data_IF_955358064493
#
_entry.id   IF_955358064493
#
_cell.length_a   1.000
_cell.length_b   1.000
_cell.length_c   1.000
_cell.angle_alpha   90.00
_cell.angle_beta   90.00
_cell.angle_gamma   90.00
#
_symmetry.space_group_name_H-M   'P 1'
#
loop_
_entity.id
_entity.type
_entity.pdbx_description
1 polymer ?
#
# COMPACT_ATOMS: atom_id res chain seq x y z
N UNK A 1 46.97 -32.59 34.04
CA UNK A 1 46.69 -31.50 34.54
C UNK A 1 46.59 -30.31 33.40
N UNK A 2 45.46 -30.41 33.25
CA UNK A 2 44.93 -29.14 32.02
C UNK A 2 43.67 -28.30 32.86
N UNK A 3 44.91 -27.13 32.72
CA UNK A 3 43.64 -26.20 34.15
C UNK A 3 42.19 -25.40 33.15
N UNK A 4 40.94 -25.86 33.69
CA UNK A 4 39.82 -25.06 33.12
C UNK A 4 39.67 -23.94 34.46
N UNK A 5 40.47 -22.69 34.40
CA UNK A 5 40.51 -21.61 34.71
C UNK A 5 38.45 -21.27 35.10
N UNK A 6 38.10 -21.50 36.21
CA UNK A 6 36.83 -21.26 36.36
C UNK A 6 36.28 -19.91 36.62
N UNK A 7 35.79 -19.82 35.02
CA UNK A 7 34.96 -18.65 34.76
C UNK A 7 33.94 -18.45 36.07
N UNK A 8 34.14 -17.83 37.13
CA UNK A 8 33.14 -17.18 37.74
C UNK A 8 32.20 -16.07 36.85
N UNK A 9 31.10 -16.94 36.13
CA UNK A 9 30.63 -15.87 34.81
C UNK A 9 29.54 -15.32 35.77
N UNK A 10 29.73 -13.84 36.03
CA UNK A 10 28.58 -13.19 36.39
C UNK A 10 26.94 -12.93 35.23
N UNK A 11 26.15 -13.15 36.20
CA UNK A 11 24.84 -13.31 35.81
C UNK A 11 24.59 -12.44 34.28
N UNK A 12 25.68 -10.94 34.43
CA UNK A 12 25.83 -9.93 33.71
C UNK A 12 25.90 -10.47 32.02
N UNK A 13 26.92 -11.11 31.87
CA UNK A 13 27.42 -11.54 30.30
C UNK A 13 26.35 -12.32 29.71
N UNK A 14 25.43 -13.21 30.47
CA UNK A 14 24.71 -13.91 29.32
C UNK A 14 23.48 -12.80 28.62
N UNK A 15 23.34 -11.64 29.14
CA UNK A 15 22.58 -10.63 28.55
C UNK A 15 22.76 -10.19 26.38
N UNK A 16 24.55 -10.51 26.44
CA UNK A 16 24.79 -9.88 25.05
C UNK A 16 25.31 -11.03 24.16
N UNK A 17 25.28 -12.39 24.44
CA UNK A 17 25.25 -13.43 24.21
C UNK A 17 24.63 -13.18 22.19
N UNK A 18 24.87 -13.25 21.27
CA UNK A 18 24.16 -13.06 19.85
C UNK A 18 23.39 -14.55 19.62
N UNK A 19 22.39 -14.66 18.89
CA UNK A 19 21.26 -15.29 18.93
C UNK A 19 21.74 -16.23 17.97
N UNK A 20 22.32 -17.68 18.11
CA UNK A 20 22.94 -18.67 16.47
C UNK A 20 22.06 -19.16 16.11
N UNK A 21 21.84 -19.25 14.63
CA UNK A 21 21.19 -20.17 13.75
C UNK A 21 21.78 -21.23 13.29
N UNK A 22 23.06 -22.00 13.48
CA UNK A 22 23.52 -23.04 13.48
C UNK A 22 23.72 -23.62 14.59
N UNK A 23 23.56 -24.92 14.55
CA UNK A 23 24.21 -25.76 16.03
C UNK A 23 25.66 -26.40 16.14
N UNK A 24 26.56 -25.76 17.23
CA UNK A 24 28.13 -25.98 17.63
C UNK A 24 27.95 -27.28 18.24
N UNK A 25 26.88 -27.50 18.85
CA UNK A 25 27.23 -28.32 20.52
C UNK A 25 26.65 -30.01 20.23
N UNK A 26 25.68 -30.39 19.10
CA UNK A 26 24.83 -31.58 18.85
C UNK A 26 25.54 -32.84 19.20
N UNK A 27 26.88 -32.86 19.21
CA UNK A 27 27.31 -33.99 19.67
C UNK A 27 27.65 -34.05 21.29
N UNK A 28 27.80 -32.92 22.07
CA UNK A 28 27.66 -32.98 23.01
C UNK A 28 26.32 -32.77 23.71
N UNK A 29 25.52 -32.61 23.58
CA UNK A 29 23.95 -32.98 23.80
C UNK A 29 23.07 -34.17 23.91
N UNK A 30 23.92 -34.62 22.22
CA UNK A 30 23.44 -36.29 22.16
C UNK A 30 23.98 -36.99 23.37
N UNK A 31 25.47 -36.76 23.62
CA UNK A 31 25.99 -37.68 24.96
C UNK A 31 24.86 -37.72 25.86
N UNK A 32 24.97 -36.59 26.59
CA UNK A 32 24.47 -35.45 27.73
C UNK A 32 22.72 -36.54 27.79
N UNK A 33 22.27 -36.33 26.66
CA UNK A 33 20.96 -37.17 26.97
C UNK A 33 21.18 -38.72 26.73
N UNK A 34 22.03 -39.06 26.30
CA UNK A 34 22.87 -40.74 26.66
C UNK A 34 23.03 -40.95 27.95
N UNK A 35 23.78 -40.13 28.41
CA UNK A 35 24.33 -40.35 29.93
C UNK A 35 22.69 -40.18 30.78
N UNK A 36 21.83 -39.44 30.86
CA UNK A 36 20.70 -38.98 31.22
C UNK A 36 19.51 -40.07 31.84
N UNK A 37 19.96 -41.06 30.43
CA UNK A 37 18.65 -42.15 30.16
C UNK A 37 19.28 -43.70 30.95
N UNK A 38 21.07 -43.02 31.98
CA UNK A 38 21.34 -44.24 32.78
C UNK A 38 20.51 -43.80 34.40
N UNK A 39 20.49 -42.42 34.10
CA UNK A 39 19.67 -42.20 35.50
C UNK A 39 18.64 -42.53 35.91
N UNK A 40 18.34 -43.69 37.07
CA UNK A 40 16.88 -44.29 37.44
C UNK A 40 16.18 -43.62 38.01
N UNK A 41 16.42 -41.89 38.66
CA UNK A 41 15.24 -41.21 38.57
C UNK A 41 14.89 -39.62 38.36
N UNK A 42 14.05 -39.87 38.03
CA UNK A 42 13.78 -39.07 36.52
C UNK A 42 13.49 -37.84 37.23
N UNK A 43 13.30 -37.38 38.50
CA UNK A 43 13.19 -36.06 38.65
C UNK A 43 15.13 -35.17 38.85
N UNK A 44 16.05 -36.32 38.76
CA UNK A 44 16.94 -35.87 38.67
C UNK A 44 18.10 -35.95 37.28
N UNK A 45 17.47 -37.17 36.52
CA UNK A 45 17.66 -36.97 35.41
C UNK A 45 17.00 -35.42 34.25
N UNK A 46 15.51 -35.37 34.94
CA UNK A 46 14.97 -33.61 34.25
C UNK A 46 16.14 -32.91 34.62
N UNK A 47 16.29 -32.22 35.93
CA UNK A 47 17.42 -31.90 36.66
C UNK A 47 18.42 -31.40 35.48
N UNK A 48 19.24 -32.77 35.24
CA UNK A 48 20.62 -32.67 34.52
C UNK A 48 20.18 -32.47 33.12
N UNK A 49 19.41 -32.72 32.67
CA UNK A 49 18.79 -32.02 31.30
C UNK A 49 18.64 -30.58 31.37
N UNK A 50 17.85 -30.39 32.62
CA UNK A 50 17.45 -28.75 32.31
C UNK A 50 18.81 -27.46 32.64
N UNK A 51 19.52 -28.36 33.50
CA UNK A 51 20.69 -27.35 33.40
C UNK A 51 21.85 -28.13 32.30
N UNK A 52 21.85 -28.75 31.39
CA UNK A 52 22.49 -28.86 30.09
C UNK A 52 22.06 -27.84 29.61
N UNK A 53 20.58 -27.55 29.00
CA UNK A 53 19.53 -26.56 28.44
C UNK A 53 20.22 -25.06 29.11
N UNK A 54 20.21 -24.87 30.29
CA UNK A 54 20.87 -23.63 30.48
C UNK A 54 21.95 -23.11 30.47
N UNK A 55 22.90 -23.90 30.39
CA UNK A 55 24.18 -23.88 29.88
C UNK A 55 24.56 -23.48 28.16
N UNK A 56 23.83 -24.11 27.45
CA UNK A 56 23.97 -23.57 25.87
C UNK A 56 23.96 -22.52 25.65
N UNK A 57 24.29 -21.83 24.20
CA UNK A 57 24.57 -20.86 23.73
C UNK A 57 23.15 -20.64 23.02
N UNK A 58 22.94 -19.91 23.44
CA UNK A 58 21.45 -18.30 22.23
C UNK A 58 21.34 -19.39 21.26
N UNK A 59 19.87 -19.48 21.10
CA UNK A 59 19.82 -20.12 19.66
C UNK A 59 19.69 -21.27 19.21
N UNK A 60 20.48 -22.23 18.31
CA UNK A 60 19.97 -23.15 17.78
C UNK A 60 20.40 -24.96 18.70
N UNK A 61 21.50 -24.58 19.67
CA UNK A 61 21.70 -25.61 20.52
C UNK A 61 20.79 -25.25 21.77
N UNK A 62 20.15 -24.04 22.80
CA UNK A 62 19.45 -24.28 23.14
C UNK A 62 17.58 -24.55 22.75
N UNK A 63 17.64 -24.38 21.56
CA UNK A 63 16.26 -24.80 21.52
C UNK A 63 16.49 -26.79 21.30
N UNK A 64 17.64 -27.22 20.03
CA UNK A 64 17.57 -28.63 20.46
C UNK A 64 17.81 -29.32 22.11
N UNK A 65 18.48 -28.50 22.98
CA UNK A 65 18.12 -29.44 23.90
C UNK A 65 16.88 -28.36 25.23
N UNK A 66 16.23 -28.09 24.77
CA UNK A 66 14.73 -27.76 24.96
C UNK A 66 13.77 -28.60 24.45
N UNK A 67 14.00 -29.32 23.47
CA UNK A 67 13.35 -29.89 22.98
C UNK A 67 13.80 -31.63 23.27
N UNK A 68 15.09 -31.70 23.90
CA UNK A 68 15.13 -32.77 24.14
C UNK A 68 14.42 -32.96 25.74
N UNK A 69 14.37 -31.64 26.28
CA UNK A 69 14.00 -31.77 27.78
C UNK A 69 12.31 -32.07 27.47
N UNK A 70 11.21 -31.66 27.05
CA UNK A 70 10.53 -31.50 26.45
C UNK A 70 10.20 -33.21 26.44
N UNK A 71 10.48 -33.77 25.20
CA UNK A 71 11.06 -35.31 24.74
C UNK A 71 11.34 -36.28 25.92
N UNK A 72 11.78 -35.62 26.61
CA UNK A 72 11.94 -36.44 28.24
C UNK A 72 10.61 -36.63 29.36
N UNK A 73 10.62 -35.16 29.27
CA UNK A 73 9.07 -34.79 30.15
C UNK A 73 7.82 -35.47 29.61
N UNK A 74 7.56 -35.70 28.20
CA UNK A 74 6.20 -36.74 27.67
C UNK A 74 6.67 -38.07 28.07
N UNK A 75 7.73 -38.43 28.11
CA UNK A 75 8.19 -39.94 28.59
C UNK A 75 7.98 -40.15 30.37
N UNK A 76 8.17 -39.14 30.96
CA UNK A 76 7.96 -39.24 32.42
C UNK A 76 6.36 -38.91 32.76
N UNK A 77 6.01 -38.23 32.05
CA UNK A 77 4.27 -38.40 32.01
C UNK A 77 3.53 -39.62 31.57
N UNK A 78 4.07 -40.77 31.09
CA UNK A 78 3.60 -41.71 30.59
C UNK A 78 3.65 -43.08 31.86
N UNK A 79 5.24 -42.72 32.41
CA UNK A 79 4.98 -43.39 33.74
C UNK A 79 4.30 -42.79 34.97
N UNK A 80 4.47 -41.19 35.13
CA UNK A 80 3.25 -40.58 36.69
C UNK A 80 2.80 -39.67 35.42
N UNK A 81 1.04 -40.15 35.23
CA UNK A 81 0.37 -38.98 35.09
C UNK A 81 0.51 -38.14 36.06
N UNK A 82 -0.41 -36.75 35.87
CA UNK A 82 -0.09 -35.53 36.88
C UNK A 82 0.81 -34.15 36.74
N UNK A 83 2.36 -35.05 36.02
CA UNK A 83 3.74 -34.21 36.30
C UNK A 83 3.16 -32.54 35.77
N UNK A 84 3.58 -31.87 35.98
CA UNK A 84 3.79 -30.62 35.62
C UNK A 84 4.87 -29.89 34.52
N UNK A 85 5.75 -30.81 34.32
CA UNK A 85 6.98 -30.72 33.96
C UNK A 85 6.94 -30.59 32.10
N UNK A 86 5.71 -31.70 31.68
CA UNK A 86 5.32 -31.78 30.25
C UNK A 86 4.58 -30.01 29.47
N UNK A 87 3.84 -29.43 30.66
CA UNK A 87 3.44 -28.31 30.36
C UNK A 87 4.47 -26.82 30.06
N UNK A 88 5.64 -26.98 31.16
CA UNK A 88 6.36 -26.13 31.31
C UNK A 88 7.27 -26.29 30.40
N UNK A 89 8.06 -27.39 29.80
CA UNK A 89 8.77 -27.76 29.36
C UNK A 89 8.77 -27.73 27.44
N UNK A 90 7.17 -28.12 27.44
CA UNK A 90 6.54 -27.51 26.18
C UNK A 90 6.36 -26.05 25.55
N UNK A 91 5.81 -25.28 26.70
CA UNK A 91 6.06 -23.70 27.13
C UNK A 91 7.43 -23.58 26.27
N UNK A 92 8.35 -23.69 26.81
CA UNK A 92 9.90 -23.59 26.66
C UNK A 92 10.16 -24.17 25.49
N UNK A 93 10.17 -25.07 25.19
CA UNK A 93 10.27 -25.26 23.60
C UNK A 93 9.67 -24.69 22.40
N UNK A 94 8.52 -24.39 22.87
CA UNK A 94 7.72 -23.69 21.41
C UNK A 94 8.05 -22.30 21.40
N UNK A 95 8.34 -21.46 23.04
CA UNK A 95 8.79 -20.08 22.86
C UNK A 95 10.10 -19.83 21.98
N UNK A 96 11.16 -20.74 22.73
CA UNK A 96 12.52 -20.98 22.26
C UNK A 96 12.17 -21.04 20.67
N UNK A 97 11.75 -21.83 20.01
CA UNK A 97 11.36 -22.30 18.98
C UNK A 97 10.99 -21.54 18.10
N UNK A 98 9.81 -20.46 18.37
CA UNK A 98 9.30 -19.55 17.51
C UNK A 98 10.06 -18.20 17.55
N UNK A 99 10.84 -17.96 18.87
CA UNK A 99 11.79 -16.72 18.67
C UNK A 99 12.85 -17.38 17.52
N UNK A 100 13.56 -18.51 17.48
CA UNK A 100 14.32 -19.58 16.35
C UNK A 100 14.03 -19.16 15.10
N UNK A 101 12.57 -19.10 14.66
CA UNK A 101 12.14 -18.79 13.82
C UNK A 101 12.43 -17.26 13.32
N UNK A 102 11.79 -16.09 13.97
CA UNK A 102 11.99 -15.45 13.75
C UNK A 102 13.38 -14.56 13.64
N UNK A 103 14.18 -14.68 13.99
CA UNK A 103 15.71 -14.78 13.78
C UNK A 103 16.23 -15.37 12.28
N UNK A 104 15.58 -16.97 12.01
CA UNK A 104 16.06 -17.57 10.71
C UNK A 104 15.41 -16.57 10.03
N UNK A 105 14.46 -16.18 9.72
CA UNK A 105 13.83 -14.58 8.91
C UNK A 105 14.57 -13.26 8.76
N UNK A 106 15.26 -12.99 9.71
CA UNK A 106 15.68 -11.89 9.32
C UNK A 106 15.15 -10.78 10.28
N UNK A 107 13.82 -10.81 10.73
CA UNK A 107 13.07 -10.11 11.41
C UNK A 107 12.86 -10.44 13.28
N UNK A 108 13.64 -10.65 13.79
CA UNK A 108 13.63 -10.83 15.05
C UNK A 108 13.92 -8.88 16.07
N UNK A 109 12.56 -8.31 16.15
CA UNK A 109 12.57 -7.15 16.61
C UNK A 109 11.86 -6.90 17.98
N UNK A 110 12.13 -6.47 19.01
CA UNK A 110 11.91 -6.58 20.40
C UNK A 110 9.95 -6.55 20.73
N UNK A 111 9.54 -6.41 19.67
CA UNK A 111 7.76 -6.07 19.76
C UNK A 111 7.76 -7.74 18.95
N UNK A 112 8.24 -8.33 18.49
CA UNK A 112 7.78 -9.70 18.12
C UNK A 112 8.43 -10.63 18.86
N UNK A 113 9.35 -10.40 19.32
CA UNK A 113 10.31 -11.76 20.43
C UNK A 113 9.10 -11.23 21.51
N UNK A 114 8.99 -11.13 21.91
CA UNK A 114 7.74 -10.22 23.37
C UNK A 114 6.36 -11.11 23.09
N UNK A 115 6.05 -11.39 22.01
CA UNK A 115 5.10 -12.39 21.59
C UNK A 115 5.41 -13.48 21.32
N UNK A 116 6.28 -14.51 21.44
CA UNK A 116 7.12 -15.42 21.30
C UNK A 116 6.10 -16.38 22.32
N UNK A 117 5.49 -16.55 23.22
CA UNK A 117 4.26 -17.05 23.93
C UNK A 117 3.23 -17.26 23.57
N UNK A 118 2.83 -16.38 22.53
CA UNK A 118 1.47 -16.05 21.84
C UNK A 118 1.53 -16.64 20.37
N UNK A 119 1.56 -17.63 20.10
CA UNK A 119 1.80 -17.64 18.31
C UNK A 119 0.68 -17.11 17.21
N UNK A 120 -0.49 -17.11 18.24
CA UNK A 120 -1.79 -16.69 17.38
C UNK A 120 -1.23 -14.78 17.06
N UNK A 121 -0.83 -14.22 18.18
CA UNK A 121 -1.18 -13.13 18.09
C UNK A 121 0.14 -12.29 17.42
N UNK A 122 1.57 -13.16 17.78
CA UNK A 122 2.52 -13.13 16.92
C UNK A 122 2.66 -12.89 15.30
N UNK A 123 1.44 -14.58 14.52
CA UNK A 123 1.50 -14.64 13.00
C UNK A 123 0.71 -12.88 12.62
N UNK A 124 -0.56 -13.07 13.69
CA UNK A 124 -1.25 -11.56 13.56
C UNK A 124 -0.68 -10.45 12.89
N UNK A 125 0.39 -10.04 14.30
CA UNK A 125 0.83 -9.10 14.10
C UNK A 125 2.31 -9.36 13.32
N UNK A 126 2.49 -10.31 12.56
CA UNK A 126 3.60 -10.37 11.15
C UNK A 126 2.88 -9.63 10.33
N UNK A 127 1.79 -10.09 10.14
CA UNK A 127 1.24 -9.62 8.84
C UNK A 127 0.05 -8.33 8.95
N UNK A 128 0.16 -7.88 10.06
CA UNK A 128 -0.33 -6.28 9.74
C UNK A 128 0.46 -5.20 10.52
N UNK A 129 1.96 -5.61 10.50
CA UNK A 129 3.06 -4.60 10.49
C UNK A 129 3.37 -3.57 10.02
N UNK A 130 3.37 -2.23 10.27
CA UNK A 130 3.28 -1.20 9.56
C UNK A 130 3.99 -0.87 8.46
N UNK A 131 5.19 -2.06 9.11
CA UNK A 131 6.36 -2.40 7.68
C UNK A 131 5.63 -3.53 6.84
N UNK A 132 5.21 -4.45 6.88
CA UNK A 132 4.83 -5.68 6.25
C UNK A 132 5.09 -5.81 4.45
N UNK A 133 4.55 -4.11 3.96
CA UNK A 133 5.04 -4.48 2.71
C UNK A 133 6.86 -4.03 2.00
N UNK A 134 7.20 -3.27 3.06
CA UNK A 134 8.56 -3.52 2.76
C UNK A 134 9.22 -4.83 2.77
N UNK A 135 9.09 -5.65 3.87
CA UNK A 135 9.31 -6.74 4.50
C UNK A 135 9.32 -7.86 3.65
N UNK A 136 7.94 -7.93 3.21
CA UNK A 136 7.78 -9.19 2.47
C UNK A 136 8.49 -9.31 1.14
N UNK A 137 9.63 -8.36 0.46
CA UNK A 137 10.40 -8.27 -0.86
C UNK A 137 11.64 -9.09 0.03
N UNK A 138 12.15 -9.37 1.32
CA UNK A 138 12.86 -9.58 1.68
C UNK A 138 12.94 -11.36 2.53
N UNK A 139 11.57 -11.05 3.19
CA UNK A 139 11.68 -11.95 4.45
C UNK A 139 10.03 -12.84 3.94
N UNK A 140 10.30 -14.07 3.93
CA UNK A 140 9.37 -14.82 3.63
C UNK A 140 8.40 -15.40 4.94
N UNK A 141 7.14 -14.26 5.51
CA UNK A 141 6.64 -14.38 6.44
C UNK A 141 5.52 -16.17 6.44
N UNK A 142 5.26 -15.69 5.15
CA UNK A 142 4.17 -17.46 4.76
C UNK A 142 4.60 -18.34 5.03
N UNK A 143 6.47 -18.37 5.46
CA UNK A 143 6.98 -19.57 5.75
C UNK A 143 7.18 -19.19 6.67
N UNK A 144 7.47 -17.97 7.94
CA UNK A 144 7.80 -18.20 8.86
C UNK A 144 6.26 -18.64 9.76
N UNK A 145 5.42 -18.07 9.23
CA UNK A 145 4.10 -18.27 9.82
C UNK A 145 3.60 -19.75 9.78
N UNK A 146 3.71 -20.25 8.72
CA UNK A 146 3.78 -21.78 9.04
C UNK A 146 4.89 -22.61 9.83
N UNK A 147 6.23 -22.71 10.15
CA UNK A 147 7.39 -22.55 11.12
C UNK A 147 6.64 -22.84 12.58
N UNK A 148 6.04 -21.66 12.72
CA UNK A 148 5.65 -21.33 14.06
C UNK A 148 3.92 -22.34 14.46
N UNK A 149 3.37 -22.30 13.32
CA UNK A 149 2.06 -22.68 13.52
C UNK A 149 2.29 -23.82 13.81
N UNK A 150 3.19 -24.66 13.03
CA UNK A 150 3.36 -25.87 12.85
C UNK A 150 4.38 -26.37 14.77
N UNK A 151 5.16 -25.22 15.33
CA UNK A 151 6.00 -25.49 16.05
C UNK A 151 5.07 -25.69 17.34
N UNK A 152 4.03 -25.16 17.34
CA UNK A 152 3.14 -24.29 18.43
C UNK A 152 1.26 -25.16 18.33
N UNK A 153 1.41 -26.25 17.22
CA UNK A 153 0.16 -26.95 16.95
C UNK A 153 -1.22 -25.75 16.39
N UNK A 154 -0.58 -24.49 16.15
CA UNK A 154 -1.97 -23.91 15.62
C UNK A 154 -2.56 -24.04 14.26
N UNK A 155 -3.40 -24.11 14.21
CA UNK A 155 -4.27 -24.06 12.68
C UNK A 155 -3.95 -22.69 12.29
N UNK A 156 -2.92 -22.84 11.46
CA UNK A 156 -2.51 -21.43 10.07
C UNK A 156 -3.32 -21.40 9.43
N UNK A 157 -4.33 -22.02 8.84
CA UNK A 157 -5.54 -21.75 7.63
C UNK A 157 -6.77 -20.72 8.30
N UNK A 158 -6.89 -21.32 9.74
CA UNK A 158 -7.77 -20.90 10.66
C UNK A 158 -7.18 -19.11 10.65
N UNK A 159 -5.89 -18.73 10.83
CA UNK A 159 -5.88 -17.56 11.08
C UNK A 159 -5.48 -16.71 9.90
N UNK A 160 -5.05 -17.46 9.18
CA UNK A 160 -5.24 -16.85 7.43
C UNK A 160 -6.68 -15.94 7.17
N UNK A 161 -7.06 -16.85 7.45
CA UNK A 161 -9.05 -16.82 7.12
C UNK A 161 -9.79 -15.58 7.91
N UNK A 162 -9.30 -15.50 9.74
CA UNK A 162 -9.43 -14.70 10.26
C UNK A 162 -8.73 -13.33 10.04
N UNK A 163 -7.85 -13.17 9.43
CA UNK A 163 -6.69 -11.82 8.99
C UNK A 163 -6.93 -11.45 7.96
N UNK A 164 -7.89 -12.30 6.77
CA UNK A 164 -8.13 -11.37 5.47
C UNK A 164 -9.84 -11.23 5.91
N UNK A 165 -10.73 -12.11 7.07
CA UNK A 165 -11.48 -11.22 7.67
C UNK A 165 -11.52 -10.04 7.97
N UNK A 166 -10.42 -9.67 9.24
CA UNK A 166 -10.09 -8.42 9.43
C UNK A 166 -9.75 -7.47 8.57
N UNK A 167 -9.17 -7.85 7.29
CA UNK A 167 -8.97 -6.66 6.03
C UNK A 167 -10.13 -6.37 5.65
N UNK A 168 -11.31 -7.41 5.48
CA UNK A 168 -12.78 -6.79 4.81
C UNK A 168 -13.68 -6.20 5.39
N UNK A 169 -13.28 -6.67 6.78
CA UNK A 169 -14.54 -6.11 8.03
C UNK A 169 -13.81 -4.68 8.54
N UNK A 170 -12.68 -4.26 8.07
CA UNK A 170 -12.48 -2.72 8.57
C UNK A 170 -13.32 -1.76 8.41
N UNK A 171 -13.63 -1.69 9.85
CA UNK A 171 -14.93 -0.73 10.09
C UNK A 171 -14.74 0.24 9.01
N UNK A 172 -15.79 1.12 8.11
CA UNK A 172 -15.26 2.56 8.08
C UNK A 172 -15.63 3.90 8.54
N UNK A 173 -14.76 3.18 9.74
CA UNK A 173 -15.17 5.18 11.40
C UNK A 173 -14.52 5.83 10.96
N UNK A 174 -13.43 6.00 10.16
CA UNK A 174 -12.89 6.84 9.85
C UNK A 174 -13.04 7.40 8.59
N UNK A 175 -13.27 8.69 8.88
CA UNK A 175 -13.81 9.31 7.68
C UNK A 175 -13.23 10.03 5.94
N UNK A 176 -11.99 9.06 6.00
CA UNK A 176 -10.64 9.63 4.76
C UNK A 176 -10.41 8.49 4.43
N UNK A 177 -11.07 7.04 4.52
CA UNK A 177 -10.62 6.01 3.40
C UNK A 177 -11.41 5.58 2.34
N UNK A 178 -11.08 5.40 0.66
CA UNK A 178 -11.66 4.70 0.02
C UNK A 178 -12.50 3.20 0.24
N UNK A 179 -13.95 3.38 -0.50
CA UNK A 179 -14.63 2.48 0.14
C UNK A 179 -14.26 0.95 -0.35
N UNK A 180 -13.24 0.74 -1.65
CA UNK A 180 -12.30 -0.37 -1.69
C UNK A 180 -11.16 -0.60 -0.63
N UNK A 181 -10.15 -1.82 -0.67
CA UNK A 181 -8.97 -2.05 0.03
C UNK A 181 -8.27 -0.83 -0.44
N UNK A 182 -7.62 -0.61 0.23
CA UNK A 182 -5.94 1.00 -0.32
C UNK A 182 -5.05 -0.52 -0.63
N UNK A 183 -4.18 0.27 -1.45
CA UNK A 183 -3.56 -0.50 -1.83
C UNK A 183 -2.09 -1.67 -0.54
N UNK A 184 -2.02 -1.05 0.29
CA UNK A 184 -1.43 -1.74 1.61
C UNK A 184 -2.33 -3.06 1.69
N UNK A 185 -3.55 -2.74 1.82
CA UNK A 185 -4.26 -4.20 2.42
C UNK A 185 -4.43 -5.09 1.13
N UNK A 186 -4.68 -4.68 -0.09
CA UNK A 186 -4.76 -5.17 -1.01
C UNK A 186 -3.48 -6.35 -1.45
N UNK A 187 -2.22 -5.31 -1.30
CA UNK A 187 -1.30 -6.35 -1.32
C UNK A 187 -1.21 -7.79 0.05
N UNK A 188 -1.46 -7.25 1.07
CA UNK A 188 -1.81 -7.93 2.32
C UNK A 188 -1.97 -9.14 2.17
N UNK A 189 -3.63 -8.99 1.55
CA UNK A 189 -4.64 -10.01 1.13
C UNK A 189 -4.39 -10.74 -0.18
N UNK A 190 -3.11 -10.38 -0.73
CA UNK A 190 -2.88 -11.21 -2.27
C UNK A 190 -1.72 -12.13 -1.30
N UNK A 191 -1.06 -11.54 -0.65
CA UNK A 191 0.20 -12.23 0.06
C UNK A 191 -0.64 -13.50 1.05
N UNK A 192 -1.54 -12.81 1.87
CA UNK A 192 -2.24 -14.50 2.34
C UNK A 192 -2.64 -15.25 1.49
N UNK A 193 -3.76 -14.79 0.63
CA UNK A 193 -4.26 -15.53 -0.26
C UNK A 193 -3.31 -16.40 -0.98
N UNK A 194 -1.77 -16.30 -1.38
CA UNK A 194 -0.86 -17.10 -2.12
C UNK A 194 -0.59 -18.26 -0.95
N UNK A 195 -0.66 -17.97 0.08
CA UNK A 195 -0.48 -19.13 0.90
C UNK A 195 -1.19 -20.29 1.91
N UNK A 196 -2.53 -19.39 1.03
CA UNK A 196 -3.84 -20.15 1.23
C UNK A 196 -3.97 -21.20 0.18
N UNK A 197 -4.71 -22.67 -0.15
CA UNK A 197 -5.39 -22.91 -1.38
C UNK A 197 -5.93 -22.08 -2.61
N UNK A 198 -5.18 -21.43 -2.92
CA UNK A 198 -5.89 -20.90 -4.18
C UNK A 198 -7.52 -21.01 -4.46
N UNK A 199 -8.16 -22.11 -5.02
CA UNK A 199 -9.19 -22.63 -5.00
C UNK A 199 -10.35 -22.31 -3.64
N UNK A 200 -9.39 -22.65 -2.21
CA UNK A 200 -10.24 -22.30 -1.32
C UNK A 200 -10.26 -20.74 -0.91
N UNK A 201 -9.58 -20.02 -0.91
CA UNK A 201 -9.37 -18.14 -0.90
C UNK A 201 -10.53 -17.95 -2.42
N UNK A 202 -10.23 -17.99 -3.08
CA UNK A 202 -11.40 -18.03 -4.16
C UNK A 202 -12.90 -18.32 -4.03
N UNK A 203 -13.23 -19.18 -3.61
CA UNK A 203 -14.45 -19.60 -3.03
C UNK A 203 -14.97 -19.08 -1.63
N UNK A 204 -13.74 -19.10 -1.14
CA UNK A 204 -14.60 -17.81 -0.09
C UNK A 204 -14.92 -16.63 -0.15
N UNK A 205 -13.25 -15.59 -0.90
CA UNK A 205 -14.45 -14.51 -1.29
C UNK A 205 -15.50 -14.65 -1.93
N UNK A 206 -15.50 -15.66 -3.26
CA UNK A 206 -16.72 -15.58 -4.67
C UNK A 206 -18.43 -15.57 -3.50
N UNK A 207 -18.40 -16.13 -2.82
CA UNK A 207 -19.06 -16.25 -1.91
C UNK A 207 -19.50 -14.83 -1.08
N UNK A 208 -18.62 -14.60 -0.48
CA UNK A 208 -18.89 -13.06 0.28
C UNK A 208 -18.91 -12.14 -0.98
N UNK A 209 -18.85 -12.09 -1.91
CA UNK A 209 -18.82 -11.28 -2.83
C UNK A 209 -20.64 -11.27 -3.40
N UNK A 210 -20.72 -12.38 -3.61
CA UNK A 210 -22.06 -12.62 -4.72
C UNK A 210 -23.69 -13.27 -3.84
N UNK A 211 -23.32 -14.10 -2.40
CA UNK A 211 -23.87 -14.66 -1.84
C UNK A 211 -25.24 -13.40 -1.26
N UNK A 212 -25.97 -13.25 -2.13
CA UNK A 212 -27.28 -12.33 -1.61
C UNK A 212 -28.27 -12.63 -0.68
N UNK A 213 -28.20 -14.20 0.10
CA UNK A 213 -28.36 -13.76 1.34
C UNK A 213 -27.53 -13.48 2.73
N UNK A 214 -26.27 -13.17 2.29
CA UNK A 214 -25.84 -13.02 3.39
C UNK A 214 -26.13 -11.74 3.38
N UNK A 215 -25.83 -11.11 4.81
CA UNK A 215 -26.17 -9.50 5.48
C UNK A 215 -24.81 -8.97 5.64
N UNK A 216 -23.46 -9.49 4.85
CA UNK A 216 -22.46 -8.91 4.65
C UNK A 216 -23.10 -7.04 3.64
N UNK A 217 -22.06 -6.07 4.58
CA UNK A 217 -22.42 -5.06 3.93
C UNK A 217 -21.49 -4.67 2.71
N UNK A 218 -21.94 -4.03 2.05
CA UNK A 218 -21.96 -3.80 0.73
C UNK A 218 -20.27 -3.39 0.39
N UNK A 219 -19.72 -2.89 1.51
CA UNK A 219 -17.99 -2.77 1.52
C UNK A 219 -17.18 -3.78 1.72
N UNK A 220 -17.87 -5.07 2.48
CA UNK A 220 -17.26 -5.82 2.41
C UNK A 220 -17.41 -7.16 0.81
N UNK A 221 -18.45 -6.60 0.48
CA UNK A 221 -18.86 -7.64 -0.89
C UNK A 221 -17.72 -7.05 -1.62
N UNK A 222 -17.64 -5.52 -1.67
CA UNK A 222 -16.56 -4.91 -2.87
C UNK A 222 -15.38 -5.38 -2.36
N UNK A 223 -14.65 -5.19 -0.95
CA UNK A 223 -13.21 -5.33 -1.07
C UNK A 223 -13.06 -7.11 -1.07
N UNK A 224 -13.76 -7.88 -0.93
CA UNK A 224 -14.33 -9.42 -1.18
C UNK A 224 -13.72 -9.44 -3.07
N UNK A 225 -14.67 -8.92 -3.49
CA UNK A 225 -14.68 -8.69 -5.22
C UNK A 225 -12.97 -8.43 -5.81
N UNK A 226 -12.90 -7.20 -5.14
CA UNK A 226 -11.61 -6.45 -5.12
C UNK A 226 -10.50 -7.54 -5.22
N UNK A 227 -10.15 -8.69 -4.18
CA UNK A 227 -9.44 -9.60 -3.57
C UNK A 227 -9.76 -10.50 -4.79
N UNK A 228 -10.86 -10.93 -4.93
CA UNK A 228 -11.06 -11.83 -6.03
C UNK A 228 -10.51 -11.85 -7.41
N UNK A 229 -10.83 -10.53 -7.64
CA UNK A 229 -10.22 -9.99 -9.17
C UNK A 229 -8.74 -9.74 -9.45
N UNK A 230 -8.37 -9.67 -8.07
CA UNK A 230 -6.54 -8.51 -8.19
C UNK A 230 -5.43 -10.02 -7.96
N UNK A 231 -5.95 -11.05 -6.63
CA UNK A 231 -5.20 -11.72 -6.32
C UNK A 231 -5.66 -13.34 -6.43
N UNK A 232 -6.48 -14.06 -7.14
CA UNK A 232 -6.80 -14.84 -7.80
C UNK A 232 -6.34 -15.42 -9.38
N UNK A 233 -6.21 -16.25 -10.00
CA UNK A 233 -5.67 -16.36 -11.41
C UNK A 233 -6.91 -16.00 -11.67
N UNK A 234 -7.21 -15.15 -12.88
CA UNK A 234 -8.46 -15.15 -13.51
C UNK A 234 -9.36 -16.65 -14.38
N UNK A 235 -8.67 -17.03 -14.57
CA UNK A 235 -9.75 -18.68 -14.49
C UNK A 235 -10.37 -18.67 -13.09
N UNK A 236 -9.78 -19.01 -13.02
CA UNK A 236 -10.10 -19.55 -11.61
C UNK A 236 -11.29 -18.84 -10.83
N UNK A 237 -10.89 -17.55 -10.58
CA UNK A 237 -11.92 -16.62 -10.69
C UNK A 237 -13.28 -16.89 -11.03
N UNK A 238 -13.21 -16.98 -12.63
CA UNK A 238 -14.05 -17.08 -13.50
C UNK A 238 -15.03 -18.47 -13.27
N UNK A 239 -14.32 -19.38 -12.86
CA UNK A 239 -14.78 -20.82 -12.85
C UNK A 239 -15.63 -20.89 -11.67
N UNK A 240 -14.74 -20.41 -10.33
CA UNK A 240 -15.80 -20.01 -9.32
C UNK A 240 -16.64 -19.30 -9.06
N UNK A 241 -16.83 -18.03 -9.55
CA UNK A 241 -18.11 -17.10 -9.42
C UNK A 241 -18.72 -17.74 -10.07
N UNK A 242 -18.77 -18.76 -11.17
CA UNK A 242 -19.59 -19.22 -12.21
C UNK A 242 -20.31 -17.90 -13.84
N UNK A 243 -19.32 -16.96 -14.06
CA UNK A 243 -19.70 -15.34 -14.24
C UNK A 243 -18.41 -15.71 -15.27
N UNK A 244 -19.04 -14.80 -16.29
CA UNK A 244 -17.62 -14.44 -17.19
C UNK A 244 -16.93 -13.42 -16.51
N UNK A 245 -15.54 -13.08 -17.56
CA UNK A 245 -14.76 -11.99 -16.78
C UNK A 245 -15.56 -10.58 -16.98
N UNK A 246 -16.16 -10.45 -17.84
CA UNK A 246 -16.29 -9.25 -18.23
C UNK A 246 -17.65 -8.71 -17.13
N UNK A 247 -18.57 -9.90 -16.81
CA UNK A 247 -19.77 -9.51 -16.19
C UNK A 247 -18.98 -9.06 -14.29
N UNK A 248 -17.65 -9.90 -14.21
CA UNK A 248 -17.03 -9.72 -12.33
C UNK A 248 -16.53 -8.32 -12.67
N UNK A 249 -15.99 -7.65 -13.92
CA UNK A 249 -15.57 -6.27 -13.70
C UNK A 249 -16.95 -5.21 -13.47
N UNK A 250 -17.99 -5.81 -14.42
CA UNK A 250 -19.11 -5.16 -14.46
C UNK A 250 -19.49 -4.61 -12.92
N UNK A 251 -19.80 -5.85 -12.27
CA UNK A 251 -20.14 -6.16 -11.10
C UNK A 251 -19.46 -5.44 -9.77
N UNK A 252 -17.86 -5.53 -10.06
CA UNK A 252 -16.94 -4.81 -9.18
C UNK A 252 -17.05 -3.33 -9.55
N UNK A 253 -17.34 -2.60 -10.52
CA UNK A 253 -16.94 -1.11 -10.88
C UNK A 253 -18.75 -0.74 -10.84
N UNK A 254 -19.64 -1.52 -10.82
CA UNK A 254 -21.62 -1.08 -10.28
C UNK A 254 -21.34 -1.05 -8.51
N UNK A 255 -20.35 -2.08 -7.95
CA UNK A 255 -20.69 -2.35 -6.39
C UNK A 255 -19.73 -1.28 -5.66
N UNK A 256 -18.92 -0.70 -6.61
CA UNK A 256 -17.85 0.52 -5.89
C UNK A 256 -18.62 1.48 -5.90
N UNK A 257 -19.30 2.21 -7.14
CA UNK A 257 -20.48 3.66 -7.18
C UNK A 257 -21.63 3.25 -6.08
N UNK A 258 -22.02 1.88 -6.21
CA UNK A 258 -22.81 1.69 -5.39
C UNK A 258 -22.77 2.26 -3.78
N UNK A 259 -21.81 1.93 -3.06
CA UNK A 259 -20.97 2.34 -2.39
C UNK A 259 -20.53 3.64 -2.21
N UNK A 260 -20.52 4.46 -3.22
CA UNK A 260 -20.25 5.57 -2.71
C UNK A 260 -21.54 6.57 -2.56
N UNK A 261 -22.43 6.48 -3.60
CA UNK A 261 -23.76 6.91 -3.71
C UNK A 261 -24.45 6.51 -2.73
N UNK A 262 -24.45 5.42 -1.66
CA UNK A 262 -24.88 5.28 -0.14
C UNK A 262 -23.98 6.15 0.79
N UNK A 263 -22.44 6.52 0.69
CA UNK A 263 -21.69 7.41 1.31
C UNK A 263 -22.26 8.71 1.36
N UNK A 264 -22.94 9.13 -0.11
CA UNK A 264 -22.93 11.17 -0.26
C UNK A 264 -24.80 10.70 -0.10
N UNK A 265 -25.10 9.97 0.78
CA UNK A 265 -26.61 10.14 0.83
C UNK A 265 -27.63 10.05 -0.42
N UNK A 266 -27.12 9.49 -0.91
CA UNK A 266 -27.86 9.42 -2.04
C UNK A 266 -28.30 8.01 -2.35
N UNK A 267 -28.69 7.09 -1.85
CA UNK A 267 -29.17 5.77 -2.50
C UNK A 267 -30.51 5.46 -3.38
N UNK A 268 -31.20 6.26 -3.30
CA UNK A 268 -32.25 6.37 -4.17
C UNK A 268 -32.02 6.57 -5.83
N UNK A 269 -30.63 6.91 -6.13
CA UNK A 269 -30.05 7.13 -7.70
C UNK A 269 -29.88 5.56 -7.88
N UNK A 270 -29.50 4.66 -6.84
CA UNK A 270 -28.62 3.60 -7.25
C UNK A 270 -29.64 2.41 -7.46
N UNK A 271 -31.04 2.21 -7.72
CA UNK A 271 -32.03 2.00 -8.51
C UNK A 271 -32.11 2.02 -10.11
N UNK A 272 -32.18 3.33 -10.29
CA UNK A 272 -31.97 4.15 -11.40
C UNK A 272 -30.46 4.28 -11.94
N UNK A 273 -29.06 3.66 -11.42
CA UNK A 273 -27.83 3.76 -12.03
C UNK A 273 -27.42 2.13 -12.33
N UNK A 274 -28.79 1.48 -11.17
CA UNK A 274 -28.47 -0.41 -12.23
C UNK A 274 -28.95 -0.26 -13.39
N UNK A 275 -30.00 0.35 -13.81
CA UNK A 275 -30.77 0.52 -14.59
C UNK A 275 -30.28 0.79 -16.41
N UNK A 276 -30.14 2.69 -15.70
CA UNK A 276 -29.58 3.60 -16.63
C UNK A 276 -28.67 4.10 -16.19
N UNK A 277 -26.83 4.09 -16.33
CA UNK A 277 -26.30 4.99 -15.93
C UNK A 277 -26.39 6.34 -16.19
N UNK A 278 -26.97 6.60 -17.56
CA UNK A 278 -26.84 8.06 -18.07
C UNK A 278 -27.56 8.75 -17.36
N UNK A 279 -29.25 8.52 -16.99
CA UNK A 279 -30.26 8.77 -16.31
C UNK A 279 -30.01 9.10 -14.72
N UNK A 280 -29.29 8.00 -14.21
CA UNK A 280 -28.51 8.17 -12.99
C UNK A 280 -27.47 9.31 -12.50
N UNK A 281 -26.93 9.49 -13.67
CA UNK A 281 -25.54 10.55 -13.61
C UNK A 281 -26.75 12.26 -13.68
N UNK A 282 -27.58 12.34 -14.83
CA UNK A 282 -27.85 13.28 -14.53
C UNK A 282 -29.29 13.47 -13.65
N UNK A 283 -29.40 12.71 -12.50
CA UNK A 283 -30.37 12.85 -11.08
C UNK A 283 -29.24 13.03 -10.61
N UNK A 284 -28.25 12.50 -10.16
CA UNK A 284 -27.13 12.54 -9.26
C UNK A 284 -26.71 14.15 -9.49
N UNK A 285 -26.47 14.94 -10.90
CA UNK A 285 -25.95 16.22 -11.14
C UNK A 285 -27.01 17.29 -10.81
N UNK A 286 -28.33 17.05 -10.20
CA UNK A 286 -29.66 17.68 -9.59
C UNK A 286 -29.77 17.78 -8.84
N UNK A 287 -28.92 16.82 -7.83
CA UNK A 287 -28.58 17.09 -6.32
C UNK A 287 -27.34 17.23 -5.64
N UNK A 288 -26.38 17.42 -7.02
CA UNK A 288 -25.31 17.43 -6.15
C UNK A 288 -24.74 19.02 -5.43
N UNK A 289 -25.54 19.53 -5.87
CA UNK A 289 -25.40 20.86 -5.40
C UNK A 289 -24.00 21.74 -5.48
N UNK A 290 -23.59 21.94 -4.06
CA UNK A 290 -21.88 22.64 -3.83
C UNK A 290 -21.32 21.40 -3.10
N UNK A 291 -22.21 20.20 -2.65
CA UNK A 291 -21.33 18.89 -2.60
C UNK A 291 -19.80 18.48 -3.02
N UNK A 292 -18.92 18.93 -2.50
CA UNK A 292 -17.63 18.45 -3.43
C UNK A 292 -17.70 17.17 -3.99
N UNK A 293 -18.11 16.09 -2.80
CA UNK A 293 -17.90 14.90 -2.60
C UNK A 293 -19.08 13.79 -3.83
N UNK A 294 -20.09 14.87 -3.96
CA UNK A 294 -21.08 14.35 -4.54
C UNK A 294 -20.41 14.90 -6.43
N UNK A 295 -20.11 16.13 -6.44
CA UNK A 295 -19.54 16.87 -7.65
C UNK A 295 -18.12 15.79 -8.22
N UNK A 296 -17.18 15.01 -7.09
CA UNK A 296 -16.25 14.02 -7.57
C UNK A 296 -16.73 12.68 -7.73
N UNK A 297 -17.93 12.06 -7.46
CA UNK A 297 -18.17 10.97 -7.98
C UNK A 297 -19.05 11.46 -9.42
N UNK A 298 -19.47 11.81 -9.49
CA UNK A 298 -20.26 12.96 -10.67
C UNK A 298 -19.14 12.97 -11.93
N UNK A 299 -18.38 13.48 -11.82
CA UNK A 299 -16.89 13.56 -12.68
C UNK A 299 -16.69 12.32 -12.64
N UNK A 300 -16.49 11.12 -11.88
CA UNK A 300 -15.63 10.05 -12.38
C UNK A 300 -16.78 9.13 -13.17
N UNK A 301 -18.38 9.32 -12.62
CA UNK A 301 -19.41 8.27 -13.30
C UNK A 301 -19.35 9.15 -14.88
N UNK A 302 -19.25 10.59 -15.23
CA UNK A 302 -19.18 11.44 -16.36
C UNK A 302 -18.39 10.32 -17.10
N UNK A 303 -17.16 10.80 -16.59
CA UNK A 303 -16.10 10.29 -17.78
C UNK A 303 -15.88 9.11 -17.65
N UNK A 304 -16.95 7.99 -17.45
CA UNK A 304 -16.81 6.46 -17.92
C UNK A 304 -18.01 5.74 -18.13
N UNK A 305 -19.15 6.56 -18.05
CA UNK A 305 -20.52 6.72 -18.60
C UNK A 305 -21.04 7.97 -19.16
N UNK A 306 -20.73 8.91 -19.23
CA UNK A 306 -21.07 10.43 -19.63
C UNK A 306 -20.94 10.51 -21.40
N UNK A 307 -21.95 11.41 -21.47
CA UNK A 307 -22.21 11.70 -22.99
C UNK A 307 -21.68 13.10 -22.72
N UNK A 308 -21.30 13.29 -24.40
CA UNK A 308 -21.14 15.27 -24.49
C UNK A 308 -22.06 16.19 -23.56
N UNK A 309 -23.21 15.74 -23.77
CA UNK A 309 -23.87 16.95 -23.02
C UNK A 309 -23.73 16.75 -21.34
N UNK A 310 -23.81 15.89 -21.07
CA UNK A 310 -23.42 15.60 -19.60
C UNK A 310 -22.15 16.15 -18.98
N UNK A 311 -21.30 16.36 -19.76
CA UNK A 311 -19.76 16.27 -19.28
C UNK A 311 -19.77 18.20 -19.84
N UNK A 312 -20.89 18.61 -20.61
CA UNK A 312 -20.63 20.05 -20.94
C UNK A 312 -20.99 20.54 -19.74
N UNK A 313 -22.66 20.18 -19.31
CA UNK A 313 -23.21 20.29 -18.29
C UNK A 313 -22.78 20.47 -16.67
N UNK A 314 -21.31 19.61 -16.53
CA UNK A 314 -20.85 18.92 -15.25
C UNK A 314 -19.60 20.22 -14.91
N UNK A 315 -19.01 20.80 -16.16
CA UNK A 315 -17.58 21.49 -16.09
C UNK A 315 -17.96 22.98 -15.40
N UNK A 316 -19.34 23.63 -15.61
CA UNK A 316 -19.49 24.38 -15.08
C UNK A 316 -19.63 24.54 -13.62
N UNK A 317 -20.06 23.49 -13.28
CA UNK A 317 -20.28 23.22 -11.85
C UNK A 317 -18.91 23.07 -11.68
N UNK A 318 -18.16 21.94 -11.89
CA UNK A 318 -16.62 21.85 -10.96
C UNK A 318 -15.91 23.00 -11.40
N UNK A 319 -16.02 23.83 -12.10
CA UNK A 319 -15.00 25.32 -12.23
C UNK A 319 -15.49 25.78 -11.19
N UNK A 320 -16.93 25.86 -11.13
CA UNK A 320 -17.27 26.89 -9.49
C UNK A 320 -17.01 26.18 -8.08
N UNK A 321 -16.31 24.69 -8.34
CA UNK A 321 -16.37 24.23 -6.50
C UNK A 321 -14.72 24.20 -7.13
N UNK A 322 -14.10 24.51 -8.08
CA UNK A 322 -12.10 24.79 -8.12
C UNK A 322 -12.09 23.04 -7.89
N UNK A 323 -12.61 22.14 -9.06
CA UNK A 323 -12.38 20.68 -8.74
C UNK A 323 -11.66 20.40 -10.03
N UNK A 324 -10.43 21.44 -10.33
CA UNK A 324 -9.82 20.86 -11.65
C UNK A 324 -8.91 19.54 -11.51
N UNK A 325 -8.45 19.08 -11.18
CA UNK A 325 -8.10 17.84 -11.40
C UNK A 325 -8.71 16.33 -11.89
N UNK A 326 -10.80 16.51 -11.29
CA UNK A 326 -11.32 16.04 -11.56
C UNK A 326 -12.07 16.22 -13.19
N UNK A 327 -12.13 17.50 -13.40
CA UNK A 327 -12.09 18.26 -15.33
C UNK A 327 -11.15 17.41 -16.02
N UNK A 328 -9.90 17.53 -15.53
CA UNK A 328 -8.74 16.98 -16.86
C UNK A 328 -9.58 15.76 -17.60
N UNK A 329 -9.77 14.79 -16.85
CA UNK A 329 -10.38 13.41 -17.53
C UNK A 329 -11.44 13.76 -18.54
N UNK A 330 -12.23 14.58 -18.16
CA UNK A 330 -13.65 15.05 -18.88
C UNK A 330 -13.26 15.86 -20.05
N UNK A 331 -12.39 16.83 -19.88
CA UNK A 331 -11.64 17.89 -20.60
C UNK A 331 -10.86 16.90 -22.04
N UNK A 332 -10.15 15.79 -22.04
CA UNK A 332 -9.33 15.17 -22.97
C UNK A 332 -10.85 14.53 -23.26
N UNK A 333 -11.88 14.22 -22.98
CA UNK A 333 -12.93 13.54 -23.73
C UNK A 333 -14.13 14.01 -24.87
N UNK A 334 -13.53 15.67 -24.59
CA UNK A 334 -14.31 16.73 -25.35
C UNK A 334 -13.72 16.70 -26.95
N UNK A 335 -14.18 15.82 -27.74
CA UNK A 335 -14.11 15.40 -29.10
C UNK A 335 -14.56 16.88 -30.08
N UNK A 336 -15.68 17.88 -29.64
CA UNK A 336 -16.00 18.89 -30.05
C UNK A 336 -15.09 20.12 -30.35
N UNK A 337 -15.06 20.89 -31.01
CA UNK A 337 -14.24 22.31 -31.33
C UNK A 337 -14.15 22.78 -30.29
N UNK A 338 -13.45 23.35 -29.35
CA UNK A 338 -13.74 23.82 -28.36
C UNK A 338 -14.71 25.36 -28.38
N UNK A 339 -15.50 25.29 -27.55
CA UNK A 339 -16.00 26.81 -27.56
C UNK A 339 -15.38 27.64 -26.16
N UNK A 340 -16.30 28.60 -26.01
CA UNK A 340 -15.82 29.53 -25.26
C UNK A 340 -15.68 28.92 -23.24
N UNK A 341 -16.68 27.94 -22.91
CA UNK A 341 -16.78 27.14 -22.01
C UNK A 341 -15.25 26.26 -21.60
N UNK A 342 -15.40 25.61 -22.96
CA UNK A 342 -14.38 24.63 -22.99
C UNK A 342 -12.85 25.52 -22.94
N UNK A 343 -12.96 26.37 -23.32
CA UNK A 343 -11.61 27.40 -23.41
C UNK A 343 -11.82 27.75 -21.77
N UNK A 344 -12.30 28.86 -21.53
CA UNK A 344 -12.56 28.82 -19.95
C UNK A 344 -12.07 28.22 -19.15
N UNK A 345 -12.39 26.62 -18.94
CA UNK A 345 -12.26 25.60 -17.77
C UNK A 345 -11.19 24.99 -18.69
N UNK A 346 -10.36 25.11 -19.66
CA UNK A 346 -8.83 25.02 -19.64
C UNK A 346 -7.74 26.08 -19.15
N UNK A 347 -8.24 27.34 -19.89
CA UNK A 347 -7.77 28.35 -18.88
C UNK A 347 -7.76 28.43 -17.64
N UNK A 348 -9.02 28.03 -16.86
CA UNK A 348 -9.02 27.86 -15.06
C UNK A 348 -7.72 26.61 -15.07
N UNK A 349 -7.46 25.69 -15.02
CA UNK A 349 -6.51 24.47 -15.06
C UNK A 349 -5.46 25.10 -15.10
N UNK A 350 -5.07 25.64 -16.53
CA UNK A 350 -4.08 26.18 -16.43
C UNK A 350 -3.34 26.88 -15.68
N UNK A 351 -4.16 28.19 -15.47
CA UNK A 351 -3.55 28.87 -14.98
C UNK A 351 -3.97 29.21 -12.92
N UNK A 352 -4.72 28.74 -12.56
CA UNK A 352 -4.92 29.08 -11.08
C UNK A 352 -4.07 28.34 -10.42
N UNK A 353 -2.99 27.04 -10.87
CA UNK A 353 -2.02 27.04 -9.80
C UNK A 353 -1.35 28.15 -9.87
N UNK A 354 -0.67 28.83 -11.26
CA UNK A 354 0.04 29.76 -10.99
C UNK A 354 -0.66 31.52 -10.42
N UNK A 355 -1.70 31.40 -10.34
CA UNK A 355 -2.34 32.75 -9.24
C UNK A 355 -2.23 32.50 -7.99
N UNK A 356 -2.47 31.15 -7.86
CA UNK A 356 -2.38 30.63 -6.20
C UNK A 356 -0.97 30.23 -5.65
N UNK A 357 0.14 30.33 -6.49
CA UNK A 357 1.16 30.47 -6.38
C UNK A 357 1.47 31.93 -5.39
N UNK A 358 2.52 31.00 -4.05
CA UNK A 358 3.22 32.26 -3.27
C UNK A 358 4.19 32.49 -3.44
N UNK A 359 4.94 33.21 -3.05
CA UNK A 359 6.10 33.62 -3.01
C UNK A 359 6.70 33.94 -1.45
N UNK A 360 7.93 33.09 -0.85
CA UNK A 360 8.36 31.70 -2.00
C UNK A 360 7.54 30.14 -2.11
N UNK A 361 7.51 30.10 -3.54
CA UNK A 361 6.69 28.64 -3.68
C UNK A 361 7.42 27.88 -3.03
N UNK A 362 6.43 26.77 -2.31
CA UNK A 362 6.66 25.56 -2.00
C UNK A 362 6.92 24.45 -2.96
N UNK A 363 7.71 23.31 -2.62
CA UNK A 363 7.48 22.53 -3.48
C UNK A 363 5.92 21.71 -4.01
N UNK A 364 4.79 21.84 -2.67
CA UNK A 364 4.03 21.32 -3.26
C UNK A 364 3.41 22.38 -4.19
N UNK A 365 3.08 23.66 -4.26
CA UNK A 365 2.72 24.38 -5.18
C UNK A 365 3.60 24.24 -6.82
N UNK A 366 5.00 24.03 -6.59
CA UNK A 366 5.51 24.35 -7.61
C UNK A 366 5.06 22.63 -8.37
N UNK A 367 5.13 21.82 -7.94
CA UNK A 367 4.24 20.74 -8.56
C UNK A 367 3.34 20.39 -9.01
N UNK A 368 2.24 21.25 -9.01
CA UNK A 368 1.03 21.38 -8.84
C UNK A 368 0.97 22.37 -10.52
N UNK A 369 2.23 23.38 -10.24
CA UNK A 369 2.16 24.26 -11.38
C UNK A 369 2.88 23.57 -12.39
N UNK A 370 4.05 22.61 -12.12
CA UNK A 370 4.45 21.45 -13.52
C UNK A 370 3.46 20.68 -14.14
N UNK A 371 2.62 20.58 -12.99
CA UNK A 371 1.31 19.26 -13.40
C UNK A 371 0.25 19.81 -14.59
N UNK A 372 0.16 21.08 -14.46
CA UNK A 372 -0.87 22.45 -15.03
C UNK A 372 0.22 21.83 -16.55
N UNK A 373 1.62 22.59 -16.61
CA UNK A 373 2.10 22.50 -17.52
C UNK A 373 2.37 21.22 -18.11
N UNK A 374 2.22 20.46 -18.11
CA UNK A 374 2.76 18.90 -18.59
C UNK A 374 0.84 18.83 -19.05
N UNK A 375 0.24 19.74 -19.40
CA UNK A 375 -1.07 19.59 -19.77
C UNK A 375 -0.79 20.29 -21.26
N UNK A 376 -0.13 21.21 -21.79
CA UNK A 376 0.38 22.26 -22.99
C UNK A 376 -0.08 21.59 -24.06
N UNK A 377 0.74 19.96 -24.36
CA UNK A 377 0.73 19.22 -25.76
C UNK A 377 -0.44 19.22 -25.83
N UNK A 378 -1.45 18.52 -24.83
CA UNK A 378 -2.80 18.13 -24.92
C UNK A 378 -4.39 19.27 -24.97
N UNK A 379 -3.51 20.27 -24.93
CA UNK A 379 -4.63 22.00 -24.19
C UNK A 379 -4.78 22.27 -26.15
N UNK A 380 -5.90 22.06 -26.17
CA UNK A 380 -6.00 22.42 -27.72
C UNK A 380 -6.32 24.14 -28.30
N UNK A 381 -6.30 24.86 -26.69
CA UNK A 381 -6.80 26.35 -26.97
C UNK A 381 -5.97 27.26 -26.27
N UNK A 382 -5.20 26.71 -25.83
CA UNK A 382 -3.88 27.91 -24.78
C UNK A 382 -3.59 29.40 -25.91
N UNK A 383 -4.06 30.45 -25.53
CA UNK A 383 -3.60 31.62 -26.29
C UNK A 383 -2.15 31.90 -25.53
N UNK A 384 -2.16 32.78 -26.57
CA UNK A 384 -0.61 33.87 -26.19
C UNK A 384 -0.32 34.84 -24.83
N UNK A 385 -1.80 35.51 -24.79
CA UNK A 385 -2.05 36.39 -23.59
C UNK A 385 -2.09 35.23 -22.02
N UNK A 386 -2.49 34.06 -22.07
CA UNK A 386 -2.74 33.12 -21.07
C UNK A 386 -1.39 32.43 -20.79
N UNK A 387 -0.59 32.43 -21.52
CA UNK A 387 0.79 31.95 -21.63
C UNK A 387 1.61 33.15 -21.17
N UNK A 388 1.78 34.57 -21.21
CA UNK A 388 2.44 35.85 -20.62
C UNK A 388 1.91 35.38 -19.53
N UNK A 389 0.40 35.20 -19.14
CA UNK A 389 0.43 35.73 -17.89
C UNK A 389 0.94 34.03 -16.81
N UNK A 390 1.34 33.17 -17.21
CA UNK A 390 1.89 31.81 -16.34
C UNK A 390 2.96 33.05 -16.76
N UNK A 391 3.87 33.39 -17.42
CA UNK A 391 5.49 33.62 -17.53
C UNK A 391 5.53 34.92 -16.38
N UNK A 392 4.45 36.09 -16.52
CA UNK A 392 4.46 37.08 -15.08
C UNK A 392 4.07 36.51 -13.97
N UNK A 393 3.35 35.42 -13.70
CA UNK A 393 3.20 34.72 -12.40
C UNK A 393 4.54 33.87 -11.81
N UNK A 394 5.41 33.07 -12.89
CA UNK A 394 6.83 32.86 -12.65
C UNK A 394 7.64 33.23 -11.87
N UNK A 395 7.56 34.40 -12.85
CA UNK A 395 8.53 35.89 -12.65
C UNK A 395 7.84 35.94 -11.22
N UNK A 396 6.80 36.60 -10.85
CA UNK A 396 6.66 36.91 -9.37
C UNK A 396 7.17 35.49 -8.30
N UNK A 397 6.99 34.32 -8.35
CA UNK A 397 7.07 33.65 -7.75
C UNK A 397 8.92 33.04 -7.49
N UNK A 398 9.72 33.90 -8.55
CA UNK A 398 10.76 33.48 -8.70
C UNK A 398 10.91 32.50 -9.41
N UNK A 399 10.09 31.25 -9.85
CA UNK A 399 10.34 29.84 -10.54
C UNK A 399 10.37 29.89 -11.73
N UNK A 400 11.67 30.88 -12.46
CA UNK A 400 11.74 31.25 -13.78
C UNK A 400 12.04 29.73 -14.61
N UNK A 401 12.81 28.25 -14.18
CA UNK A 401 12.48 27.53 -14.83
C UNK A 401 11.32 26.95 -15.07
N UNK A 402 10.22 27.18 -14.22
CA UNK A 402 9.02 26.56 -14.98
C UNK A 402 8.05 27.90 -15.84
N UNK A 403 8.58 29.07 -16.35
CA UNK A 403 8.03 29.84 -16.86
C UNK A 403 8.52 29.59 -18.26
N UNK A 404 9.97 28.93 -18.51
CA UNK A 404 10.79 28.86 -19.72
C UNK A 404 10.20 27.39 -20.21
N UNK A 405 9.08 26.91 -19.51
CA UNK A 405 8.28 25.54 -20.39
C UNK A 405 7.17 26.28 -21.24
N UNK A 406 6.86 27.60 -21.03
CA UNK A 406 5.66 27.86 -22.03
C UNK A 406 6.35 28.30 -23.35
N UNK A 407 7.46 28.79 -23.49
CA UNK A 407 8.55 29.64 -24.44
C UNK A 407 8.04 28.80 -25.55
N UNK A 408 8.18 27.36 -25.74
CA UNK A 408 7.54 26.64 -27.17
C UNK A 408 6.49 26.73 -27.96
N UNK A 409 5.73 27.14 -26.64
CA UNK A 409 4.10 27.34 -27.05
C UNK A 409 3.53 28.82 -27.67
N UNK A 410 4.43 29.62 -27.10
CA UNK A 410 4.56 31.21 -27.26
C UNK A 410 4.45 31.24 -29.08
N UNK A 411 3.50 32.25 -29.65
CA UNK A 411 3.66 32.56 -30.96
C UNK A 411 5.93 33.70 -31.32
N UNK A 412 6.86 33.71 -31.80
CA UNK A 412 7.75 34.50 -32.10
C UNK A 412 7.39 36.36 -31.00
N UNK A 413 6.15 36.79 -31.76
CA UNK A 413 6.04 38.06 -31.58
C UNK A 413 6.01 37.92 -29.98
N UNK A 414 5.09 37.10 -29.22
CA UNK A 414 5.00 36.78 -27.67
C UNK A 414 5.73 37.35 -27.05
N UNK A 415 6.52 36.03 -27.81
CA UNK A 415 8.31 35.55 -26.61
C UNK A 415 9.16 37.29 -27.42
N UNK A 416 8.95 37.86 -28.34
CA UNK A 416 9.92 39.36 -27.76
C UNK A 416 9.26 40.39 -27.34
N UNK A 417 7.94 40.04 -26.62
CA UNK A 417 7.26 40.79 -26.30
C UNK A 417 7.71 40.85 -24.73
N UNK A 418 8.16 39.51 -24.09
CA UNK A 418 9.06 39.43 -22.62
C UNK A 418 9.92 40.49 -22.66
N UNK A 419 9.99 41.45 -21.93
CA UNK A 419 11.11 42.12 -21.58
C UNK A 419 12.09 41.99 -20.55
N UNK A 420 11.61 41.03 -19.44
CA UNK A 420 12.20 40.15 -18.53
C UNK A 420 12.68 39.03 -18.79
N UNK A 421 12.93 38.65 -19.57
CA UNK A 421 13.50 37.49 -20.48
C UNK A 421 14.85 37.97 -21.04
N UNK A 422 14.58 39.65 -21.87
CA UNK A 422 15.78 40.58 -21.74
C UNK A 422 16.79 40.64 -20.97
N UNK A 423 16.05 40.63 -19.67
CA UNK A 423 17.22 40.83 -18.18
C UNK A 423 17.86 39.94 -17.75
N UNK A 424 17.34 38.68 -17.44
CA UNK A 424 17.67 37.68 -17.09
C UNK A 424 18.82 37.54 -17.97
N UNK A 425 19.89 36.74 -16.99
CA UNK A 425 20.71 35.84 -17.64
C UNK A 425 20.36 34.72 -17.92
N UNK A 426 20.68 34.44 -19.41
CA UNK A 426 20.64 32.65 -19.75
C UNK A 426 21.02 31.71 -19.26
N UNK A 427 22.35 31.52 -18.85
CA UNK A 427 22.89 30.36 -17.82
C UNK A 427 21.98 30.30 -16.70
N UNK A 428 21.48 31.38 -15.83
CA UNK A 428 20.16 30.90 -14.74
C UNK A 428 19.64 30.95 -15.72
N UNK A 429 18.57 30.87 -16.53
CA UNK A 429 17.73 29.79 -17.10
C UNK A 429 17.88 28.59 -17.70
N UNK A 430 19.42 28.19 -18.01
CA UNK A 430 19.13 26.94 -18.43
C UNK A 430 19.57 26.07 -16.85
N UNK A 431 20.30 26.98 -15.85
CA UNK A 431 20.61 26.02 -15.10
C UNK A 431 19.31 25.60 -14.36
N UNK A 432 17.87 26.16 -13.66
CA UNK A 432 17.07 26.26 -13.72
C UNK A 432 16.15 25.55 -14.26
N UNK A 433 15.98 25.23 -15.52
CA UNK A 433 15.51 24.41 -16.72
C UNK A 433 16.09 23.02 -16.72
N UNK A 434 17.61 22.42 -16.42
CA UNK A 434 18.01 21.98 -16.16
C UNK A 434 17.64 20.87 -14.68
N UNK A 435 17.49 21.53 -13.83
CA UNK A 435 16.94 21.29 -12.56
C UNK A 435 15.42 20.38 -12.90
N UNK A 436 14.61 20.59 -13.51
CA UNK A 436 14.03 20.32 -13.80
C UNK A 436 13.58 19.27 -14.79
N UNK A 437 14.56 18.39 -15.64
CA UNK A 437 14.91 17.36 -16.33
C UNK A 437 14.11 15.65 -16.06
N UNK A 438 14.38 15.86 -14.82
CA UNK A 438 14.01 14.77 -14.25
C UNK A 438 12.45 14.69 -14.11
N UNK A 439 11.97 15.94 -13.75
CA UNK A 439 10.15 16.13 -13.22
C UNK A 439 9.38 16.62 -14.68
N UNK A 440 9.63 16.87 -15.44
CA UNK A 440 8.90 16.88 -17.13
C UNK A 440 9.82 16.40 -18.12
N UNK A 441 9.18 16.31 -19.16
CA UNK A 441 9.61 16.32 -20.32
C UNK A 441 9.58 17.36 -21.15
N UNK A 442 9.05 18.57 -20.81
CA UNK A 442 9.12 19.53 -21.55
C UNK A 442 10.51 20.33 -21.43
N UNK A 443 11.31 19.94 -21.16
CA UNK A 443 12.37 20.83 -20.59
C UNK A 443 13.42 20.76 -21.97
N UNK A 444 13.14 19.52 -23.19
CA UNK A 444 14.01 19.89 -24.47
C UNK A 444 13.48 20.87 -25.14
N UNK A 445 12.10 21.04 -25.45
CA UNK A 445 11.54 21.87 -26.02
C UNK A 445 11.79 23.21 -25.80
N UNK A 446 11.72 23.59 -24.15
CA UNK A 446 11.91 25.07 -23.82
C UNK A 446 13.59 25.30 -23.82
N UNK A 447 14.48 24.28 -23.91
CA UNK A 447 15.70 24.21 -24.18
C UNK A 447 16.08 24.83 -25.41
N UNK A 448 15.27 23.97 -26.60
CA UNK A 448 15.82 24.32 -27.98
C UNK A 448 15.54 26.04 -27.94
N UNK A 449 14.11 26.36 -27.57
CA UNK A 449 13.77 27.90 -28.01
C UNK A 449 14.92 28.64 -26.70
N UNK A 450 15.28 28.53 -26.08
CA UNK A 450 16.39 29.38 -25.58
C UNK A 450 17.27 29.43 -25.99
N UNK A 451 17.71 28.35 -26.65
CA UNK A 451 18.78 28.36 -27.05
C UNK A 451 19.07 29.59 -28.23
N UNK A 452 18.11 29.21 -29.31
CA UNK A 452 17.71 29.76 -30.40
C UNK A 452 17.08 31.25 -30.09
N UNK A 453 17.05 31.63 -28.91
CA UNK A 453 17.11 33.01 -28.64
C UNK A 453 18.34 33.80 -29.24
N UNK A 454 17.89 34.64 -30.15
CA UNK A 454 18.85 35.51 -30.66
C UNK A 454 20.37 36.46 -29.83
N UNK A 455 21.10 36.23 -29.41
CA UNK A 455 21.90 37.72 -28.91
C UNK A 455 21.26 38.96 -29.54
N UNK A 456 21.10 39.49 -28.79
CA UNK A 456 21.02 40.85 -29.38
C UNK A 456 22.26 41.49 -29.58
N UNK A 457 23.32 41.07 -30.72
CA UNK A 457 24.50 41.87 -30.77
C UNK A 457 24.61 43.31 -29.48
N UNK A 458 25.13 43.34 -28.90
CA UNK A 458 25.71 44.72 -28.35
C UNK A 458 25.37 45.63 -29.93
N UNK A 459 25.14 46.91 -29.66
CA UNK A 459 25.27 48.05 -29.78
C UNK A 459 26.08 49.01 -29.23
#
# INVERSE_FOLDING_TARGET
MTNRKRADSNEADLKDEPWRLTSQEEPLLRTAHRCVRHIANMEWAGACLFYALQGCARGADQVAAAQLCYQFSQRWATLQPGNRAVRQMEKLHSSLSTRHVLYKIEWACEELIRLSTEPVQLINALYLHPKFVEKITRHDINRAANEIADKNNVNISSIRIQLLESILDKTYKENNVSPGLDPKDLITAKYILKATCPKMGAFYLSRIAFDDESDYNKCKKLRALQCLMSAVEPETAVKVARRERHVLWKSLIELFYIVHLERIDVPWVIATFLQDKTLALNQLLQVSGNNIESLKIAAELANKFGDSQIIRELIPVLMRASLFEEMIPLLLKVQNPPDNMIYSAWRAIMLSPFQRADYPITDRQKAKCLNALNLLPVCPVIKDDDLIEIWKNCIRCKCLGLGCLVLPYMTAQARQSLTELKKIDKRTLVINLKNLHNETYLVSGAMFVLENLTPKLSR
#
